data_IF_309243010600
#
_entry.id   IF_309243010600
#
_cell.length_a   1.000
_cell.length_b   1.000
_cell.length_c   1.000
_cell.angle_alpha   90.00
_cell.angle_beta   90.00
_cell.angle_gamma   90.00
#
_symmetry.space_group_name_H-M   'P 1'
#
loop_
_entity.id
_entity.type
_entity.pdbx_description
1 polymer ?
#
# COMPACT_ATOMS: atom_id res chain seq x y z
N UNK A 1 -20.05 15.62 -4.73
CA UNK A 1 -19.50 16.22 -3.94
C UNK A 1 -18.37 16.08 -4.85
N UNK A 2 -19.08 17.52 -5.75
CA UNK A 2 -18.38 18.46 -7.18
C UNK A 2 -17.44 19.50 -6.31
N UNK A 3 -17.36 19.79 -5.46
CA UNK A 3 -16.73 20.92 -4.82
C UNK A 3 -15.16 21.27 -5.41
N UNK A 4 -14.19 20.31 -5.34
CA UNK A 4 -12.98 19.92 -5.55
C UNK A 4 -12.74 19.40 -7.08
N UNK A 5 -11.30 20.41 -7.71
CA UNK A 5 -11.21 20.16 -9.22
C UNK A 5 -10.44 18.87 -9.21
N UNK A 6 -11.31 17.93 -9.97
CA UNK A 6 -9.98 16.51 -9.99
C UNK A 6 -7.88 17.30 -10.65
N UNK A 7 -7.61 16.95 -9.39
CA UNK A 7 -5.91 17.08 -9.78
C UNK A 7 -5.27 16.10 -9.57
N UNK A 8 -3.81 15.50 -10.05
CA UNK A 8 -3.58 14.68 -9.69
C UNK A 8 -3.20 14.55 -8.05
N UNK A 9 -3.13 13.66 -7.67
CA UNK A 9 -2.65 13.49 -6.38
C UNK A 9 -0.75 13.78 -5.71
N UNK A 10 -1.10 14.51 -4.62
CA UNK A 10 0.35 15.25 -4.14
C UNK A 10 0.94 13.89 -3.75
N UNK A 11 2.04 13.90 -3.24
CA UNK A 11 2.88 12.51 -2.73
C UNK A 11 2.24 11.63 -1.10
N UNK A 12 1.59 13.37 -0.68
CA UNK A 12 1.11 13.10 0.59
C UNK A 12 0.09 12.52 0.20
N UNK A 13 -0.86 12.72 -0.67
CA UNK A 13 -2.59 12.27 -0.78
C UNK A 13 -2.27 10.49 -1.48
N UNK A 14 -1.08 10.47 -2.04
CA UNK A 14 -0.77 9.18 -2.52
C UNK A 14 -0.45 8.09 -0.63
N UNK A 15 0.36 8.71 -0.38
CA UNK A 15 1.01 7.84 1.36
C UNK A 15 -0.41 7.98 2.37
N UNK A 16 -1.09 8.91 1.96
CA UNK A 16 -2.66 8.77 3.30
C UNK A 16 -3.57 7.93 2.36
N UNK A 17 -3.70 7.42 0.99
CA UNK A 17 -4.21 7.23 0.72
C UNK A 17 -4.41 5.48 0.68
N UNK A 18 -3.33 5.36 0.88
CA UNK A 18 -2.42 3.99 0.98
C UNK A 18 -2.62 3.26 1.78
N UNK A 19 -2.60 4.30 3.34
CA UNK A 19 -2.79 3.85 4.85
C UNK A 19 -4.22 3.88 5.12
N UNK A 20 -4.76 4.41 4.60
CA UNK A 20 -6.32 3.83 4.66
C UNK A 20 -6.86 2.61 3.97
N UNK A 21 -6.62 2.88 2.64
CA UNK A 21 -6.61 1.28 1.52
C UNK A 21 -5.67 0.26 2.07
N UNK A 22 -5.00 0.12 3.67
CA UNK A 22 -4.22 -1.13 4.07
C UNK A 22 -5.28 -1.43 4.74
N UNK A 23 -5.16 -2.80 4.69
CA UNK A 23 -5.87 -4.02 5.48
C UNK A 23 -5.62 -4.04 7.26
N UNK A 24 -6.96 -3.47 7.99
CA UNK A 24 -7.07 -2.84 9.06
C UNK A 24 -6.88 -4.41 9.93
N UNK A 25 -7.11 -5.04 9.31
CA UNK A 25 -7.65 -6.52 10.20
C UNK A 25 -6.30 -8.02 9.74
N UNK A 26 -6.26 -7.16 8.26
CA UNK A 26 -5.37 -8.59 7.71
C UNK A 26 -6.72 -9.45 6.99
N UNK A 27 -6.52 -10.38 6.46
CA UNK A 27 -7.30 -10.92 5.31
C UNK A 27 -6.77 -11.49 4.09
N UNK A 28 -8.10 -12.38 3.63
CA UNK A 28 -7.78 -12.19 2.07
C UNK A 28 -8.25 -11.31 1.01
N UNK A 29 -7.95 -10.67 0.07
CA UNK A 29 -8.06 -9.79 -1.11
C UNK A 29 -7.68 -10.65 -2.00
N UNK A 30 -9.12 -10.26 -3.14
CA UNK A 30 -9.02 -10.80 -4.37
C UNK A 30 -8.62 -9.47 -5.75
N UNK A 31 -7.63 -9.53 -6.07
CA UNK A 31 -7.44 -8.47 -6.82
C UNK A 31 -6.77 -9.55 -8.52
N UNK A 32 -7.92 -9.26 -9.20
CA UNK A 32 -7.74 -10.05 -11.12
C UNK A 32 -7.94 -11.60 -10.52
N UNK A 33 -7.24 -12.23 -9.96
CA UNK A 33 -7.56 -13.71 -9.87
C UNK A 33 -6.57 -14.74 -8.34
N UNK A 34 -5.68 -14.43 -8.60
CA UNK A 34 -5.15 -14.96 -6.74
C UNK A 34 -5.82 -14.91 -5.65
N UNK A 35 -5.85 -15.78 -4.64
CA UNK A 35 -5.67 -15.28 -3.28
C UNK A 35 -4.36 -14.97 -3.12
N UNK A 36 -4.48 -13.36 -2.87
CA UNK A 36 -3.10 -13.52 -2.06
C UNK A 36 -3.32 -13.25 -0.16
N UNK A 37 -2.84 -14.11 0.59
CA UNK A 37 -3.03 -13.34 1.93
C UNK A 37 -2.70 -12.27 2.25
N UNK A 38 -2.99 -11.64 2.97
CA UNK A 38 -2.77 -10.12 3.29
C UNK A 38 -2.59 -9.78 4.84
N UNK A 39 -1.68 -9.43 5.75
CA UNK A 39 -1.72 -9.37 6.99
C UNK A 39 -1.84 -8.34 7.15
N UNK A 40 -2.43 -7.71 8.33
CA UNK A 40 -2.69 -6.44 8.86
C UNK A 40 -1.75 -5.15 8.17
N UNK A 41 -2.09 -4.13 7.80
CA UNK A 41 -1.77 -2.99 7.52
C UNK A 41 -0.72 -3.34 5.99
N UNK A 42 -1.32 -4.16 4.84
CA UNK A 42 -0.71 -4.28 3.71
C UNK A 42 -2.14 -4.36 3.14
N UNK A 43 -1.58 -3.70 1.77
CA UNK A 43 -2.36 -3.59 0.79
C UNK A 43 -2.18 -4.38 -0.42
N UNK A 44 -2.80 -5.16 -1.14
CA UNK A 44 -2.94 -5.28 -2.46
C UNK A 44 -3.07 -4.43 -3.71
N UNK A 45 -2.08 -4.62 -4.58
CA UNK A 45 -2.06 -3.35 -5.75
C UNK A 45 -1.65 -3.76 -7.02
N UNK A 46 -1.39 -2.91 -7.61
CA UNK A 46 -0.73 -3.42 -9.50
C UNK A 46 0.15 -1.73 -9.61
N UNK A 47 1.00 -1.71 -10.25
CA UNK A 47 1.49 -0.14 -10.76
C UNK A 47 0.32 0.29 -11.40
N UNK A 48 -0.25 -0.45 -12.60
CA UNK A 48 -1.05 0.69 -13.29
C UNK A 48 -2.41 1.20 -12.25
N UNK A 49 -3.06 0.23 -11.27
CA UNK A 49 -4.15 0.50 -10.70
C UNK A 49 -4.11 2.08 -10.06
N UNK A 50 -2.27 2.11 -9.55
CA UNK A 50 -2.00 3.05 -8.60
C UNK A 50 -1.94 4.53 -9.60
N UNK A 51 -1.46 4.43 -10.98
CA UNK A 51 -1.13 5.20 -11.79
C UNK A 51 -2.45 5.82 -12.31
N UNK A 52 -3.75 5.02 -12.15
CA UNK A 52 -4.79 5.87 -12.57
C UNK A 52 -5.55 6.01 -11.24
N UNK A 53 -5.12 5.83 -10.16
CA UNK A 53 -5.63 6.33 -9.10
C UNK A 53 -5.32 7.29 -8.47
N UNK A 54 -3.85 7.86 -8.39
CA UNK A 54 -2.75 9.13 -8.16
C UNK A 54 -2.94 9.75 -10.04
N UNK A 55 -3.66 9.77 -10.73
CA UNK A 55 -3.17 10.20 -11.92
C UNK A 55 -2.24 10.32 -12.06
N UNK A 56 -1.34 9.37 -12.10
CA UNK A 56 0.53 9.40 -12.50
C UNK A 56 1.00 8.71 -13.49
N UNK A 57 1.61 9.14 -14.40
CA UNK A 57 2.44 7.76 -14.68
C UNK A 57 3.04 6.63 -13.77
N UNK A 58 3.21 5.50 -14.66
CA UNK A 58 3.69 4.05 -14.11
C UNK A 58 5.23 4.50 -13.74
N UNK A 59 5.89 4.96 -14.62
CA UNK A 59 7.32 5.32 -14.06
C UNK A 59 7.15 6.63 -12.56
N UNK A 60 6.46 7.29 -12.54
CA UNK A 60 6.41 8.34 -11.60
C UNK A 60 5.81 7.24 -10.02
N UNK A 61 4.92 6.35 -10.08
CA UNK A 61 4.58 5.72 -9.10
C UNK A 61 5.40 4.53 -8.88
N UNK A 62 6.61 4.13 -9.27
CA UNK A 62 7.44 2.93 -9.68
C UNK A 62 8.69 3.90 -8.90
N UNK A 63 9.08 5.31 -9.12
CA UNK A 63 10.02 6.23 -8.31
C UNK A 63 9.50 6.38 -6.85
N UNK A 64 8.12 6.41 -6.86
CA UNK A 64 7.57 6.43 -5.33
C UNK A 64 7.77 5.38 -4.78
N UNK A 65 7.53 4.62 -5.15
CA UNK A 65 7.30 3.21 -4.34
C UNK A 65 8.87 3.04 -4.00
N UNK A 66 9.96 3.28 -4.66
CA UNK A 66 11.06 2.95 -4.59
C UNK A 66 11.76 3.85 -3.08
N UNK A 67 11.20 5.26 -3.45
CA UNK A 67 11.36 6.21 -2.47
C UNK A 67 11.15 5.80 -0.63
N UNK A 68 9.89 5.69 -0.99
CA UNK A 68 9.33 4.97 0.26
C UNK A 68 9.68 3.82 1.13
N UNK A 69 10.12 2.83 0.04
CA UNK A 69 10.61 1.89 0.57
C UNK A 69 12.48 1.93 0.87
N UNK A 70 13.23 2.66 0.23
CA UNK A 70 14.73 3.24 0.86
C UNK A 70 14.29 3.88 1.74
N UNK A 71 13.13 4.82 2.41
CA UNK A 71 13.36 5.58 3.61
C UNK A 71 12.86 4.36 4.49
N UNK A 72 12.63 3.55 4.58
CA UNK A 72 12.02 1.80 5.67
C UNK A 72 10.75 2.48 5.57
N UNK A 73 9.85 2.99 5.24
CA UNK A 73 8.58 3.21 5.38
C UNK A 73 7.81 1.90 5.08
N UNK A 74 7.40 1.30 3.79
CA UNK A 74 6.92 0.33 3.06
C UNK A 74 7.88 -0.69 3.03
N UNK A 75 7.45 -1.38 2.76
CA UNK A 75 7.95 -2.74 2.21
C UNK A 75 6.95 -3.31 0.89
N UNK A 76 7.82 -3.59 -0.40
CA UNK A 76 7.28 -3.69 -1.44
C UNK A 76 7.28 -5.17 -2.02
N UNK A 77 6.67 -6.28 -1.55
CA UNK A 77 6.56 -7.40 -2.57
C UNK A 77 5.75 -7.71 -3.86
N UNK A 78 6.14 -8.24 -4.96
CA UNK A 78 5.76 -8.72 -5.93
C UNK A 78 5.23 -10.16 -6.13
N UNK A 79 4.08 -10.24 -6.34
CA UNK A 79 3.54 -11.22 -6.12
C UNK A 79 3.35 -12.10 -7.85
N UNK A 80 3.75 -11.86 -8.83
CA UNK A 80 3.69 -12.26 -9.85
C UNK A 80 2.46 -11.50 -11.01
N UNK A 81 2.81 -11.65 -11.98
CA UNK A 81 0.93 -11.20 -12.49
C UNK A 81 1.12 -9.46 -12.63
N UNK A 82 2.34 -8.59 -12.23
CA UNK A 82 2.26 -7.36 -12.28
C UNK A 82 1.73 -6.50 -11.12
N UNK A 83 1.02 -7.56 -9.93
CA UNK A 83 0.40 -7.27 -8.88
C UNK A 83 1.74 -7.28 -7.60
N UNK A 84 1.38 -5.97 -6.67
CA UNK A 84 1.96 -6.31 -5.40
C UNK A 84 1.83 -5.87 -3.79
N UNK A 85 2.31 -6.87 -3.15
CA UNK A 85 1.71 -6.42 -1.93
C UNK A 85 2.65 -4.71 -1.15
N UNK A 86 2.18 -3.98 -0.46
CA UNK A 86 2.56 -2.91 -0.40
C UNK A 86 2.18 -2.86 1.46
N UNK A 87 3.36 -3.37 2.22
CA UNK A 87 3.34 -3.41 3.63
C UNK A 87 3.10 -1.34 4.11
N UNK A 88 2.01 -1.13 4.26
CA UNK A 88 2.17 1.02 4.80
C UNK A 88 2.90 0.87 5.92
N UNK A 89 1.77 0.02 7.24
CA UNK A 89 2.55 0.12 8.45
C UNK A 89 3.20 -1.04 9.26
N UNK A 90 4.15 -1.35 9.28
CA UNK A 90 5.11 -2.06 9.93
C UNK A 90 4.59 -2.58 11.34
N UNK A 91 3.21 -2.35 11.46
CA UNK A 91 2.53 -2.81 12.59
C UNK A 91 3.34 -3.86 14.06
N UNK A 92 3.77 -4.55 13.28
CA UNK A 92 4.14 -5.65 13.89
C UNK A 92 6.35 -5.46 13.92
N UNK A 93 6.50 -4.42 13.60
CA UNK A 93 7.50 -4.00 13.92
C UNK A 93 8.20 -3.05 14.79
N UNK A 94 7.42 -2.96 15.76
CA UNK A 94 6.85 -1.85 16.51
C UNK A 94 5.55 -2.45 17.60
N UNK A 95 5.55 -3.39 17.83
CA UNK A 95 4.58 -3.94 18.94
C UNK A 95 5.37 -4.64 20.17
N UNK A 96 5.50 -4.03 20.97
CA UNK A 96 5.78 -3.90 22.30
C UNK A 96 5.29 -6.12 22.31
N UNK A 97 7.02 -6.59 22.77
CA UNK A 97 6.74 -8.02 23.12
C UNK A 97 5.86 -8.09 23.74
N UNK A 98 5.30 -9.86 23.34
CA UNK A 98 3.61 -9.34 24.31
C UNK A 98 4.57 -9.75 25.76
N UNK A 99 3.68 -9.14 26.44
CA UNK A 99 4.02 -9.08 28.02
C UNK A 99 3.80 -10.22 28.77
N UNK A 100 4.89 -10.98 29.62
CA UNK A 100 4.91 -12.34 29.49
C UNK A 100 4.02 -12.72 30.32
N UNK A 101 2.67 -13.78 30.13
CA UNK A 101 1.88 -14.05 30.57
C UNK A 101 1.91 -14.07 32.30
N UNK A 102 1.40 -13.44 33.22
CA UNK A 102 1.29 -13.21 34.84
C UNK A 102 0.93 -14.70 35.43
#
# INVERSE_FOLDING_TARGET
MDSFRPQPFTEREAFLWSVEHAALYGGEERLGIPHAPLARGELLTAVHKLAVTFDWSQPKVRGFLRRMERAGVWQVRSTGGGMLIIAVCAFDAHAPEPEPAR
#
